data_IF_464430141829
#
_entry.id   IF_464430141829
#
_cell.length_a   1.000
_cell.length_b   1.000
_cell.length_c   1.000
_cell.angle_alpha   90.00
_cell.angle_beta   90.00
_cell.angle_gamma   90.00
#
_symmetry.space_group_name_H-M   'P 1'
#
loop_
_entity.id
_entity.type
_entity.pdbx_description
1 polymer ?
#
# COMPACT_ATOMS: atom_id res chain seq x y z
N UNK A 1 9.55 0.50 -10.53
CA UNK A 1 10.09 1.53 -11.43
C UNK A 1 10.42 2.85 -9.90
N UNK A 2 9.04 3.00 -9.36
CA UNK A 2 9.36 3.73 -7.94
C UNK A 2 10.67 3.30 -7.09
N UNK A 3 11.04 2.71 -6.73
CA UNK A 3 11.88 2.13 -5.96
C UNK A 3 13.51 2.87 -6.72
N UNK A 4 13.31 2.73 -7.66
CA UNK A 4 14.62 3.47 -8.94
C UNK A 4 14.70 4.87 -9.06
N UNK A 5 13.41 5.02 -9.31
CA UNK A 5 13.04 6.75 -9.53
C UNK A 5 13.41 7.06 -7.92
N UNK A 6 13.05 6.81 -6.83
CA UNK A 6 13.16 7.91 -6.04
C UNK A 6 14.41 7.89 -5.47
N UNK A 7 15.65 6.57 -5.60
CA UNK A 7 16.95 6.43 -5.27
C UNK A 7 17.99 7.49 -6.70
N UNK A 8 17.05 7.37 -8.17
CA UNK A 8 17.73 8.56 -8.58
C UNK A 8 17.43 10.10 -7.75
N UNK A 9 16.29 10.12 -8.02
CA UNK A 9 16.07 11.31 -7.53
C UNK A 9 16.95 11.85 -6.00
N UNK A 10 16.63 10.92 -5.07
CA UNK A 10 17.11 11.58 -3.61
C UNK A 10 19.28 10.93 -3.60
N UNK A 11 19.32 11.09 -4.93
CA UNK A 11 21.07 11.03 -5.24
C UNK A 11 21.55 12.16 -5.86
N UNK A 12 20.33 12.91 -6.70
CA UNK A 12 20.78 13.57 -7.88
C UNK A 12 20.61 15.05 -7.88
N UNK A 13 19.15 14.91 -6.90
CA UNK A 13 18.78 16.26 -6.58
C UNK A 13 18.47 16.45 -5.11
N UNK A 14 18.80 18.13 -4.77
CA UNK A 14 18.52 18.56 -3.35
C UNK A 14 16.97 18.94 -3.52
N UNK A 15 16.04 17.96 -2.97
CA UNK A 15 14.79 18.39 -2.07
C UNK A 15 14.42 19.44 -1.34
N UNK A 16 13.71 20.37 -1.24
CA UNK A 16 13.23 20.97 0.24
C UNK A 16 12.73 20.36 0.67
N UNK A 17 12.25 19.21 0.81
CA UNK A 17 11.12 18.71 1.84
C UNK A 17 12.05 17.03 1.70
N UNK A 18 11.56 16.24 2.58
CA UNK A 18 11.50 14.95 2.91
C UNK A 18 10.80 14.09 1.59
N UNK A 19 11.76 13.25 1.39
CA UNK A 19 11.18 12.27 0.13
C UNK A 19 10.62 11.25 0.84
N UNK A 20 9.14 10.90 0.52
CA UNK A 20 8.75 9.45 0.89
C UNK A 20 7.98 8.94 -0.35
N UNK A 21 8.54 7.40 0.00
CA UNK A 21 8.17 6.57 -1.28
C UNK A 21 7.14 5.10 -0.64
N UNK A 22 5.82 5.55 -1.30
CA UNK A 22 4.72 4.39 -1.12
C UNK A 22 4.75 3.45 -2.15
N UNK A 23 5.17 2.07 -2.26
CA UNK A 23 4.92 0.76 -2.60
C UNK A 23 3.78 0.09 -2.38
N UNK A 24 3.11 -0.53 -3.96
CA UNK A 24 1.87 -1.64 -3.57
C UNK A 24 2.22 -2.72 -4.21
N UNK A 25 2.53 -3.54 -4.09
CA UNK A 25 2.77 -5.17 -4.66
C UNK A 25 3.80 -5.34 -4.80
N UNK A 26 5.35 -4.33 -4.87
CA UNK A 26 6.05 -3.90 -5.72
C UNK A 26 7.60 -5.47 -5.43
N UNK A 27 7.82 -5.90 -6.26
CA UNK A 27 8.81 -7.26 -6.38
C UNK A 27 9.63 -6.31 -5.74
N UNK A 28 10.76 -7.26 -5.59
CA UNK A 28 12.26 -7.11 -5.23
C UNK A 28 13.37 -6.39 -6.50
N UNK A 29 13.52 -5.29 -6.18
CA UNK A 29 14.17 -4.32 -7.34
C UNK A 29 16.11 -4.53 -7.54
N UNK A 30 16.80 -4.78 -6.41
CA UNK A 30 18.14 -4.95 -6.09
C UNK A 30 18.18 -5.78 -5.57
N UNK A 31 19.45 -5.81 -5.19
CA UNK A 31 20.46 -6.88 -4.40
C UNK A 31 20.81 -6.11 -3.28
N UNK A 32 21.26 -6.86 -2.08
CA UNK A 32 21.52 -6.17 -0.70
C UNK A 32 21.91 -4.71 -0.07
N UNK A 33 22.92 -4.35 -1.32
CA UNK A 33 23.31 -3.11 -1.43
C UNK A 33 22.97 -2.19 -2.00
N UNK A 34 22.10 -2.45 -2.91
CA UNK A 34 21.29 -1.48 -3.26
C UNK A 34 19.71 -0.99 -2.03
N UNK A 35 19.69 -2.14 -1.55
CA UNK A 35 18.54 -2.06 -0.64
C UNK A 35 18.80 -1.22 0.61
N UNK A 36 20.07 -1.39 0.63
CA UNK A 36 20.86 -0.99 1.93
C UNK A 36 20.90 0.70 1.49
N UNK A 37 21.12 1.04 0.64
CA UNK A 37 21.58 2.55 -0.08
C UNK A 37 20.32 3.50 0.16
N UNK A 38 19.41 2.11 -0.65
CA UNK A 38 18.21 3.33 -0.65
C UNK A 38 17.61 3.27 0.68
N UNK A 39 17.17 2.42 1.84
CA UNK A 39 17.21 2.66 3.12
C UNK A 39 17.80 4.09 3.63
N UNK A 40 18.92 4.09 3.16
CA UNK A 40 19.85 5.47 3.35
C UNK A 40 19.65 6.54 3.29
N UNK A 41 18.92 6.46 1.75
CA UNK A 41 18.76 7.81 0.98
C UNK A 41 17.00 8.25 1.09
N UNK A 42 16.16 6.78 1.73
CA UNK A 42 14.89 7.46 1.41
C UNK A 42 14.60 7.05 2.72
N UNK A 43 14.38 7.73 4.10
CA UNK A 43 14.14 7.15 5.38
C UNK A 43 12.74 6.60 5.28
N UNK A 44 11.79 7.66 4.61
CA UNK A 44 10.48 7.39 4.57
C UNK A 44 9.95 6.63 3.27
N UNK A 45 10.06 5.20 3.11
CA UNK A 45 10.08 4.35 2.66
C UNK A 45 8.96 3.14 3.20
N UNK A 46 7.74 3.18 2.92
CA UNK A 46 7.17 2.00 2.93
C UNK A 46 6.51 0.84 1.68
N UNK A 47 6.50 0.24 1.97
CA UNK A 47 5.93 -1.46 1.58
C UNK A 47 4.89 -1.73 1.50
N UNK A 48 3.96 -1.33 1.23
CA UNK A 48 2.59 -1.98 1.00
C UNK A 48 2.14 -3.23 0.35
N UNK A 49 1.52 -4.53 1.24
CA UNK A 49 1.52 -6.00 0.30
C UNK A 49 0.82 -6.56 1.20
N UNK A 50 -0.49 -7.02 0.35
CA UNK A 50 -1.69 -7.83 0.56
C UNK A 50 -1.13 -9.30 1.08
N UNK A 51 -1.72 -9.46 2.06
CA UNK A 51 -1.62 -10.60 2.70
C UNK A 51 -1.60 -11.97 1.84
N UNK A 52 -0.57 -12.91 1.14
CA UNK A 52 -0.60 -13.88 -0.03
C UNK A 52 0.04 -13.21 -1.23
N UNK A 53 0.29 -12.02 -1.17
CA UNK A 53 0.44 -11.50 -2.36
C UNK A 53 1.91 -12.26 -3.33
N UNK A 54 1.84 -13.06 -4.16
CA UNK A 54 2.53 -13.52 -4.96
C UNK A 54 3.95 -12.97 -5.23
N UNK A 55 3.71 -11.75 -6.52
CA UNK A 55 4.21 -10.65 -7.33
C UNK A 55 5.29 -10.02 -6.49
N UNK A 56 4.77 -9.57 -4.91
CA UNK A 56 5.09 -8.78 -3.72
C UNK A 56 6.10 -9.93 -3.68
N UNK A 57 6.24 -11.01 -3.32
CA UNK A 57 7.39 -12.28 -3.09
C UNK A 57 8.46 -12.33 -4.18
N UNK A 58 8.15 -12.05 -5.11
CA UNK A 58 9.20 -12.09 -6.43
C UNK A 58 10.32 -10.89 -6.65
N UNK A 59 11.56 -11.86 -7.52
CA UNK A 59 12.13 -12.30 -7.75
C UNK A 59 12.49 -13.53 -6.21
N UNK A 60 12.59 -14.54 -6.11
CA UNK A 60 13.78 -15.41 -4.97
C UNK A 60 14.75 -15.97 -5.68
N UNK A 61 15.14 -15.82 -6.55
CA UNK A 61 16.82 -16.29 -7.06
C UNK A 61 17.52 -16.40 -6.47
N UNK A 62 17.91 -17.33 -5.85
CA UNK A 62 18.94 -17.50 -4.72
C UNK A 62 18.89 -16.82 -3.68
N UNK A 63 18.29 -15.99 -2.95
CA UNK A 63 18.58 -14.62 -2.24
C UNK A 63 19.23 -13.61 -2.75
N UNK A 64 19.40 -13.47 -4.09
CA UNK A 64 20.37 -12.24 -4.62
C UNK A 64 19.74 -10.80 -4.25
N UNK A 65 18.28 -10.36 -4.85
CA UNK A 65 17.48 -9.95 -4.32
C UNK A 65 16.91 -9.32 -3.10
N UNK A 66 16.71 -8.52 -2.45
CA UNK A 66 16.39 -7.60 -1.04
C UNK A 66 15.79 -6.80 -1.76
N UNK A 67 14.15 -7.14 -0.33
CA UNK A 67 13.77 -6.09 -0.22
C UNK A 67 14.22 -4.58 0.46
N UNK A 68 13.73 -3.66 0.00
CA UNK A 68 14.24 -2.47 0.76
C UNK A 68 13.03 -1.84 1.60
N UNK A 69 13.06 -0.72 2.56
CA UNK A 69 11.72 -0.21 3.28
C UNK A 69 11.43 -0.88 4.06
N UNK A 70 10.70 -0.12 5.18
CA UNK A 70 9.58 -0.98 6.00
C UNK A 70 8.35 -1.53 5.55
N UNK A 71 8.16 -2.68 6.10
CA UNK A 71 7.08 -3.71 5.11
C UNK A 71 5.82 -3.43 5.71
N UNK A 72 4.66 -3.05 4.86
CA UNK A 72 3.52 -3.46 5.97
C UNK A 72 2.67 -3.79 4.90
N UNK A 73 2.04 -4.78 5.87
CA UNK A 73 1.21 -5.83 5.54
C UNK A 73 0.01 -5.41 5.96
N UNK A 74 -0.75 -5.77 4.32
CA UNK A 74 -2.11 -5.41 4.70
C UNK A 74 -2.95 -6.74 4.95
N UNK A 75 -4.15 -6.71 5.91
CA UNK A 75 -4.97 -8.17 5.77
C UNK A 75 -5.74 -8.52 4.35
N UNK A 76 -5.70 -9.14 3.76
CA UNK A 76 -6.54 -10.24 2.27
C UNK A 76 -7.78 -9.72 2.81
N UNK A 77 -7.96 -10.48 3.76
CA UNK A 77 -9.82 -10.76 3.67
C UNK A 77 -10.19 -9.07 3.98
N UNK A 78 -9.84 -8.06 4.82
CA UNK A 78 -10.27 -6.84 4.50
C UNK A 78 -11.02 -6.18 5.90
N UNK A 79 -10.27 -6.82 7.16
CA UNK A 79 -10.89 -6.77 8.19
C UNK A 79 -10.48 -5.66 8.78
N UNK A 80 -9.66 -4.67 8.23
CA UNK A 80 -8.90 -3.68 8.05
C UNK A 80 -7.69 -3.45 9.48
N UNK A 81 -7.53 -4.83 9.64
CA UNK A 81 -6.01 -5.14 10.26
C UNK A 81 -4.81 -4.70 9.00
N UNK A 82 -3.87 -4.26 9.79
CA UNK A 82 -2.19 -4.34 8.91
C UNK A 82 -1.06 -4.24 10.12
N UNK A 83 -0.19 -4.94 9.62
CA UNK A 83 1.16 -5.33 10.80
C UNK A 83 1.79 -4.28 10.32
N UNK A 84 2.68 -3.73 11.02
CA UNK A 84 3.87 -2.41 10.08
C UNK A 84 5.15 -3.23 10.93
N UNK A 85 6.47 -3.75 10.32
CA UNK A 85 7.48 -3.97 10.27
C UNK A 85 7.05 -5.58 10.92
N UNK A 86 6.71 -6.44 10.18
CA UNK A 86 6.15 -7.88 11.17
C UNK A 86 7.56 -8.58 11.27
N UNK A 87 7.50 -9.28 12.52
CA UNK A 87 8.49 -9.82 13.61
C UNK A 87 8.75 -11.19 12.80
N UNK A 88 9.66 -11.47 13.29
CA UNK A 88 9.58 -13.38 12.31
C UNK A 88 8.62 -14.36 12.61
N UNK A 89 8.46 -14.10 13.87
CA UNK A 89 7.59 -14.69 13.99
C UNK A 89 6.29 -14.70 13.23
N UNK A 90 5.64 -13.06 13.02
CA UNK A 90 4.32 -12.82 12.55
C UNK A 90 4.39 -13.36 10.95
N UNK A 91 5.79 -13.06 10.37
CA UNK A 91 6.06 -13.33 9.02
C UNK A 91 6.13 -15.31 8.91
N UNK A 92 6.20 -15.71 9.79
CA UNK A 92 6.34 -17.58 9.83
C UNK A 92 4.88 -18.20 9.95
N UNK A 93 4.52 -17.83 11.08
CA UNK A 93 2.85 -18.42 11.70
C UNK A 93 2.08 -17.25 11.24
N UNK A 94 1.95 -15.96 11.11
CA UNK A 94 0.54 -14.90 10.85
C UNK A 94 0.36 -14.38 9.11
N UNK A 95 1.81 -14.54 8.72
CA UNK A 95 1.08 -14.26 7.22
C UNK A 95 1.01 -15.32 6.07
N UNK A 96 0.09 -15.09 5.69
CA UNK A 96 -0.18 -16.27 4.36
C UNK A 96 0.93 -16.34 3.19
N UNK A 97 1.32 -17.67 3.12
CA UNK A 97 2.12 -17.97 2.03
C UNK A 97 1.67 -16.86 0.79
N UNK A 98 3.02 -16.73 -0.08
CA UNK A 98 2.60 -15.62 -1.34
C UNK A 98 2.81 -16.62 -2.17
N UNK A 99 0.97 -16.79 -2.68
CA UNK A 99 0.87 -17.65 -3.86
C UNK A 99 -0.59 -17.20 -3.97
N UNK A 100 -0.74 -16.19 -4.08
CA UNK A 100 -1.93 -15.86 -4.47
C UNK A 100 -1.97 -14.41 -5.59
N UNK A 101 -1.99 -14.40 -6.72
CA UNK A 101 -1.99 -13.57 -7.36
C UNK A 101 -3.43 -12.82 -7.52
N UNK A 102 -4.61 -13.24 -7.26
CA UNK A 102 -5.98 -12.50 -7.42
C UNK A 102 -5.96 -11.00 -6.15
N UNK A 103 -4.90 -11.12 -5.67
CA UNK A 103 -4.37 -10.00 -4.41
C UNK A 103 -3.55 -9.32 -4.73
N UNK A 104 -3.24 -9.21 -5.95
CA UNK A 104 -2.34 -8.47 -6.61
C UNK A 104 -2.89 -6.83 -6.97
N UNK A 105 -3.70 -6.96 -8.00
CA UNK A 105 -4.06 -6.15 -8.14
C UNK A 105 -4.29 -4.29 -7.40
N UNK A 106 -4.29 -3.11 -7.97
CA UNK A 106 -4.35 -2.30 -7.15
C UNK A 106 -5.35 -1.94 -6.36
N UNK A 107 -6.86 -2.77 -7.24
CA UNK A 107 -7.90 -1.99 -6.78
C UNK A 107 -7.89 -3.36 -5.16
N UNK A 108 -7.47 -4.37 -4.90
CA UNK A 108 -7.84 -5.08 -3.75
C UNK A 108 -6.66 -4.49 -2.64
N UNK A 109 -5.49 -3.63 -2.78
CA UNK A 109 -4.72 -3.10 -1.95
C UNK A 109 -5.60 -1.93 -1.67
N UNK A 110 -6.40 -0.78 -2.40
CA UNK A 110 -6.86 0.05 -2.06
C UNK A 110 -8.71 -0.73 -1.47
N UNK A 111 -9.00 -1.66 -1.38
CA UNK A 111 -10.22 -2.28 -0.55
C UNK A 111 -9.78 -2.29 0.93
N UNK A 112 -8.24 -3.09 0.66
CA UNK A 112 -7.66 -3.76 2.45
C UNK A 112 -7.33 -2.24 3.15
N UNK A 113 -6.76 -1.46 2.22
CA UNK A 113 -6.33 -0.03 3.10
C UNK A 113 -7.80 0.55 3.51
N UNK A 114 -9.04 0.92 2.06
CA UNK A 114 -10.05 1.67 3.08
C UNK A 114 -10.82 0.66 4.05
N UNK A 115 -10.57 -0.64 4.37
CA UNK A 115 -11.23 -1.53 5.70
C UNK A 115 -10.49 -0.72 6.92
N UNK A 116 -9.25 0.01 6.71
CA UNK A 116 -8.55 0.35 7.79
C UNK A 116 -8.96 1.40 8.58
N UNK A 117 -9.58 2.51 7.34
CA UNK A 117 -10.01 3.82 7.80
C UNK A 117 -11.60 3.74 8.91
N UNK A 118 -11.75 4.31 9.73
CA UNK A 118 -12.32 4.89 9.94
C UNK A 118 -13.81 5.34 9.17
N UNK A 119 -15.08 5.44 9.37
CA UNK A 119 -16.45 5.66 8.74
C UNK A 119 -16.17 7.49 8.88
N UNK A 120 -15.98 8.42 9.46
CA UNK A 120 -15.37 9.68 9.13
C UNK A 120 -14.31 10.09 8.03
N UNK A 121 -13.09 9.36 8.94
CA UNK A 121 -11.54 9.44 7.49
C UNK A 121 -11.97 8.46 6.07
N UNK A 122 -12.73 7.54 6.13
CA UNK A 122 -13.38 7.25 4.62
C UNK A 122 -14.14 7.73 3.79
N UNK A 123 -15.03 8.84 4.67
CA UNK A 123 -15.83 10.04 4.09
C UNK A 123 -15.25 11.04 3.46
N UNK A 124 -14.17 11.38 4.54
CA UNK A 124 -12.93 12.53 4.30
C UNK A 124 -12.09 12.00 2.60
N UNK A 125 -11.59 10.86 3.04
CA UNK A 125 -10.90 10.35 1.88
C UNK A 125 -11.64 10.29 0.39
N UNK A 126 -12.94 10.18 0.37
CA UNK A 126 -13.46 9.74 -0.74
C UNK A 126 -14.41 11.06 -0.98
N UNK A 127 -14.48 12.13 0.01
CA UNK A 127 -14.80 13.38 -0.55
C UNK A 127 -13.39 13.97 -1.85
N UNK A 128 -12.43 13.96 -0.74
CA UNK A 128 -11.42 14.12 -1.90
C UNK A 128 -11.13 13.47 -2.97
N UNK A 129 -11.33 12.15 -2.85
CA UNK A 129 -11.66 11.52 -4.36
C UNK A 129 -12.21 12.08 -5.27
N UNK A 130 -13.44 12.16 -5.01
CA UNK A 130 -14.45 12.88 -5.62
C UNK A 130 -14.11 14.45 -6.36
N UNK A 131 -13.69 15.41 -5.20
CA UNK A 131 -12.87 16.86 -5.72
C UNK A 131 -11.83 16.36 -6.85
N UNK A 132 -10.89 15.42 -6.51
CA UNK A 132 -9.75 15.41 -7.28
C UNK A 132 -10.33 14.93 -9.13
N UNK A 133 -11.01 13.84 -8.98
CA UNK A 133 -11.52 13.71 -10.49
C UNK A 133 -12.48 14.95 -11.09
N UNK A 134 -12.99 15.58 -9.86
CA UNK A 134 -14.21 16.40 -11.29
C UNK A 134 -13.59 17.48 -11.37
N UNK A 135 -12.07 18.17 -10.30
CA UNK A 135 -11.27 19.57 -10.69
C UNK A 135 -11.04 19.11 -12.27
N UNK A 136 -10.34 18.15 -12.38
CA UNK A 136 -10.13 18.04 -14.07
C UNK A 136 -11.25 18.40 -15.16
N UNK A 137 -12.72 17.99 -14.64
CA UNK A 137 -13.88 18.00 -15.35
C UNK A 137 -14.67 19.41 -15.74
N UNK A 138 -15.01 20.63 -14.79
CA UNK A 138 -15.56 21.64 -14.66
C UNK A 138 -15.11 23.05 -13.41
N UNK A 139 -15.57 24.02 -13.88
CA UNK A 139 -15.69 25.01 -13.49
C UNK A 139 -16.70 24.96 -11.88
N UNK A 140 -17.54 24.45 -11.42
CA UNK A 140 -18.21 24.47 -10.55
C UNK A 140 -17.89 23.44 -9.47
N UNK A 141 -17.69 24.13 -7.76
CA UNK A 141 -17.50 23.33 -6.71
C UNK A 141 -18.72 22.27 -6.35
N UNK A 142 -18.47 21.14 -6.37
CA UNK A 142 -19.85 20.09 -6.46
C UNK A 142 -19.44 19.60 -4.93
N UNK A 143 -20.01 19.84 -4.29
CA UNK A 143 -20.07 19.51 -2.63
C UNK A 143 -19.96 17.83 -2.73
N UNK A 144 -18.99 17.38 -1.51
CA UNK A 144 -19.04 15.86 -1.70
C UNK A 144 -19.92 15.58 -0.76
N UNK A 145 -20.81 14.28 -1.57
CA UNK A 145 -21.67 13.28 -0.51
C UNK A 145 -21.27 13.13 0.87
N UNK A 146 -21.33 13.85 1.69
CA UNK A 146 -21.32 13.63 3.47
C UNK A 146 -22.09 12.38 4.07
N UNK A 147 -22.32 11.29 3.15
CA UNK A 147 -22.93 9.82 3.16
C UNK A 147 -21.90 9.26 2.12
N UNK A 148 -21.31 8.40 3.22
CA UNK A 148 -21.11 6.71 2.55
C UNK A 148 -22.12 6.42 1.94
N UNK A 149 -21.30 5.68 0.34
CA UNK A 149 -22.56 5.15 -0.54
C UNK A 149 -22.86 4.07 0.13
N UNK A 150 -24.35 3.66 0.10
CA UNK A 150 -24.66 2.57 0.55
C UNK A 150 -24.10 0.94 -0.26
N UNK A 151 -23.47 0.97 -1.11
CA UNK A 151 -22.55 -0.17 -1.72
C UNK A 151 -21.46 -0.23 -0.84
N UNK A 152 -20.81 0.71 0.12
CA UNK A 152 -20.17 0.21 0.19
C UNK A 152 -19.95 0.49 1.97
N UNK A 153 -20.95 0.60 2.52
CA UNK A 153 -21.74 0.18 4.27
C UNK A 153 -21.67 -1.09 3.71
N UNK A 154 -23.04 -1.79 2.77
CA UNK A 154 -23.26 -3.00 2.04
C UNK A 154 -21.98 -4.15 2.43
N UNK A 155 -20.76 -3.43 1.59
CA UNK A 155 -19.30 -4.07 2.12
C UNK A 155 -18.69 -4.56 2.75
N UNK A 156 -18.85 -3.35 4.11
CA UNK A 156 -18.42 -3.01 5.17
C UNK A 156 -19.16 -4.28 5.79
N UNK A 157 -20.32 -4.05 5.67
CA UNK A 157 -21.36 -4.78 6.82
C UNK A 157 -20.74 -6.78 6.27
N UNK A 158 -20.43 -7.02 5.13
CA UNK A 158 -20.05 -8.42 4.77
C UNK A 158 -18.78 -8.54 5.39
N UNK A 159 -17.91 -8.18 5.61
CA UNK A 159 -16.44 -7.81 5.85
C UNK A 159 -16.54 -8.24 7.74
N UNK A 160 -17.72 -7.86 8.28
CA UNK A 160 -17.72 -8.12 9.91
C UNK A 160 -18.73 -9.43 10.14
N UNK A 161 -19.21 -10.04 8.91
CA UNK A 161 -20.11 -11.05 8.94
C UNK A 161 -19.70 -12.62 8.11
N UNK A 162 -18.68 -12.28 8.11
CA UNK A 162 -18.12 -13.60 7.76
C UNK A 162 -16.56 -14.16 8.72
N UNK A 163 -16.56 -14.93 9.78
CA UNK A 163 -15.43 -15.47 10.46
C UNK A 163 -14.27 -15.66 9.69
#
# INVERSE_FOLDING_TARGET
MACLAAYDIASNFALPDELSLYTFGAPRVGNAAFARRLDARVRQHFRVVNDGDLIAGLPQFLGTYRHAGCKVVTDSEKFGTFIVEPTIVENTFGIKASTLITVHPLREYRECLEACLGDEDLQEYMAKGYAMAHAVDSCQPLTPPRVLPDWLKERRKRSLQEP
#
